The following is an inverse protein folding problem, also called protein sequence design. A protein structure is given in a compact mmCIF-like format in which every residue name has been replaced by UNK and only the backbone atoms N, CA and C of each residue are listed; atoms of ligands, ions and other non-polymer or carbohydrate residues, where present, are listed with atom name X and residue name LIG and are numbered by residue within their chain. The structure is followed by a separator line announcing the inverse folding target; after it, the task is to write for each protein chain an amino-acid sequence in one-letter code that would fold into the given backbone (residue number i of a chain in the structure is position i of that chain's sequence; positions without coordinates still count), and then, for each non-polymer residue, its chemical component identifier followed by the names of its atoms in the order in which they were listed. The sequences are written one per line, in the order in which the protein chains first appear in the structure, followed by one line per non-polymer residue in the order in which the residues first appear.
data_IF_148938922214
#
_entry.id   IF_148938922214
#
_cell.length_a   1.000
_cell.length_b   1.000
_cell.length_c   1.000
_cell.angle_alpha   90.00
_cell.angle_beta   90.00
_cell.angle_gamma   90.00
#
_symmetry.space_group_name_H-M   'P 1'
#
loop_
_entity.id
_entity.type
_entity.pdbx_description
1 polymer ?
#
# COMPACT_ATOMS: atom_id res chain seq x y z
N UNK A 1 -8.24 3.36 12.97
CA UNK A 1 -7.15 2.84 12.28
C UNK A 1 -7.26 1.70 11.13
N UNK A 2 -6.91 2.16 10.47
CA UNK A 2 -7.28 1.05 9.73
C UNK A 2 -5.41 0.37 9.19
N UNK A 3 -5.51 -0.53 8.41
CA UNK A 3 -3.94 -1.06 8.58
C UNK A 3 -3.53 -1.86 7.42
N UNK A 4 -2.81 -2.62 6.47
CA UNK A 4 -2.68 -3.79 6.02
C UNK A 4 -0.99 -3.54 6.12
N UNK A 5 -0.80 -4.93 5.84
CA UNK A 5 0.66 -5.43 5.66
C UNK A 5 1.46 -5.23 4.46
N UNK A 6 2.13 -4.76 4.04
CA UNK A 6 2.85 -4.95 2.41
C UNK A 6 4.01 -5.56 2.47
N UNK A 7 3.79 -6.17 1.39
CA UNK A 7 4.76 -7.31 1.02
C UNK A 7 5.77 -6.88 0.00
N UNK A 8 7.09 -7.58 -0.11
CA UNK A 8 7.78 -7.04 -1.32
C UNK A 8 8.13 -8.63 -1.78
N UNK A 9 8.29 -9.17 -2.73
CA UNK A 9 8.70 -10.48 -2.72
C UNK A 9 8.31 -11.48 -2.34
N UNK A 10 7.17 -11.81 -1.31
CA UNK A 10 7.02 -12.36 -0.10
C UNK A 10 7.69 -12.05 0.95
N UNK A 11 8.10 -10.94 1.34
CA UNK A 11 9.12 -10.76 2.30
C UNK A 11 8.37 -9.61 3.06
N UNK A 12 7.69 -9.56 4.63
CA UNK A 12 7.10 -8.65 5.32
C UNK A 12 7.88 -7.39 4.97
N UNK A 13 7.50 -6.16 4.25
CA UNK A 13 8.39 -5.24 4.42
C UNK A 13 7.85 -4.14 5.07
N UNK A 14 6.14 -3.70 5.45
CA UNK A 14 5.82 -2.66 6.87
C UNK A 14 4.98 -2.53 6.23
N UNK A 15 3.88 -1.64 7.28
CA UNK A 15 2.48 -1.38 7.75
C UNK A 15 2.34 0.01 6.84
N UNK A 16 1.36 -0.60 6.10
CA UNK A 16 0.61 1.07 5.76
C UNK A 16 -0.87 1.00 6.78
N UNK A 17 -0.94 2.23 7.44
CA UNK A 17 -1.85 3.19 8.29
C UNK A 17 -2.57 3.92 7.51
N UNK A 18 -3.83 3.88 8.04
CA UNK A 18 -5.09 4.94 7.55
C UNK A 18 -5.27 5.34 8.60
N UNK A 19 -5.42 6.58 8.96
CA UNK A 19 -5.82 7.26 10.15
C UNK A 19 -7.19 8.09 10.10
N UNK A 20 -8.03 7.83 11.43
CA UNK A 20 -9.59 8.29 11.27
C UNK A 20 -9.51 9.86 10.55
N UNK A 21 -8.47 10.73 11.09
CA UNK A 21 -8.70 11.81 10.76
C UNK A 21 -7.98 12.70 9.82
N UNK A 22 -7.79 11.49 8.69
CA UNK A 22 -7.21 11.52 7.74
C UNK A 22 -5.83 11.46 7.56
N UNK A 23 -5.25 10.78 6.55
CA UNK A 23 -3.58 11.03 6.56
C UNK A 23 -3.05 9.57 6.41
N UNK A 24 -2.11 9.03 6.21
CA UNK A 24 -1.39 7.93 5.97
C UNK A 24 0.14 8.04 6.51
N UNK A 25 0.39 6.54 6.58
CA UNK A 25 1.78 6.39 7.49
C UNK A 25 2.18 4.54 6.99
N UNK A 26 3.25 4.86 6.39
CA UNK A 26 3.88 3.56 6.08
C UNK A 26 5.05 3.55 7.33
N UNK A 27 5.28 2.33 8.02
CA UNK A 27 6.58 2.01 8.64
C UNK A 27 7.54 0.38 8.18
N UNK A 28 8.35 0.94 7.86
CA UNK A 28 9.03 -0.40 7.69
C UNK A 28 9.12 -0.92 8.93
N UNK A 29 9.35 -2.32 8.72
CA UNK A 29 9.90 -2.90 9.79
C UNK A 29 11.42 -2.96 9.97
N UNK A 30 11.75 -3.71 11.46
CA UNK A 30 13.27 -3.29 11.56
C UNK A 30 14.03 -4.43 10.58
N UNK A 31 13.57 -5.11 10.59
CA UNK A 31 14.50 -6.55 9.59
C UNK A 31 14.36 -6.25 8.06
N UNK A 32 13.27 -5.65 7.58
CA UNK A 32 13.26 -5.03 6.08
C UNK A 32 14.55 -4.25 6.18
N UNK A 33 14.26 -2.83 7.30
CA UNK A 33 15.05 -2.15 6.98
C UNK A 33 16.64 -2.37 6.94
N UNK A 34 17.45 -3.96 8.22
CA UNK A 34 18.68 -3.89 8.39
C UNK A 34 18.92 -5.21 6.72
N UNK A 35 18.11 -5.50 5.93
CA UNK A 35 17.75 -6.14 5.13
C UNK A 35 18.60 -5.46 3.51
N UNK A 36 19.70 -6.70 3.03
CA UNK A 36 19.89 -6.21 1.75
C UNK A 36 19.03 -5.20 0.30
N UNK A 37 17.94 -5.55 0.81
CA UNK A 37 16.86 -5.65 -0.42
C UNK A 37 16.55 -4.29 -0.36
N UNK A 38 15.92 -4.00 -1.95
CA UNK A 38 15.47 -2.50 -2.37
C UNK A 38 14.54 -2.11 -1.40
N UNK A 39 14.13 -0.74 -0.96
CA UNK A 39 13.24 0.47 -0.92
C UNK A 39 12.13 -0.13 -1.29
N UNK A 40 10.94 0.04 -0.68
CA UNK A 40 9.49 -0.22 -1.48
C UNK A 40 9.37 0.13 -2.67
N UNK A 41 9.85 2.08 -2.73
CA UNK A 41 9.53 2.79 -3.66
C UNK A 41 10.48 3.60 -3.45
N UNK A 42 10.99 3.70 -4.29
CA UNK A 42 12.51 5.22 -4.07
C UNK A 42 11.89 6.12 -3.09
N UNK A 43 10.62 6.64 -3.67
CA UNK A 43 10.20 7.94 -2.57
C UNK A 43 9.99 7.70 -1.30
N UNK A 44 9.74 6.26 -1.04
CA UNK A 44 9.80 5.44 0.45
C UNK A 44 10.83 5.06 0.53
N UNK A 45 12.12 5.79 0.81
CA UNK A 45 13.15 5.15 1.41
C UNK A 45 13.40 4.33 2.65
N UNK A 46 13.72 3.37 2.36
CA UNK A 46 13.85 2.74 3.65
C UNK A 46 15.51 3.30 4.63
N UNK A 47 15.90 3.77 4.52
CA UNK A 47 16.70 4.86 5.32
C UNK A 47 16.02 5.74 6.38
N UNK A 48 14.57 6.25 6.78
CA UNK A 48 13.81 6.13 7.11
C UNK A 48 12.37 5.07 7.57
N UNK A 49 12.90 5.30 8.89
CA UNK A 49 11.51 4.27 9.22
C UNK A 49 10.21 4.34 8.99
N UNK A 50 9.69 5.89 8.84
CA UNK A 50 8.58 5.92 9.25
C UNK A 50 8.23 7.30 8.18
N UNK A 51 7.45 6.84 7.09
CA UNK A 51 7.11 7.78 5.98
C UNK A 51 5.76 8.45 6.54
N UNK A 52 5.13 9.38 5.99
CA UNK A 52 3.71 10.28 6.69
C UNK A 52 2.64 10.83 5.06
N UNK A 53 2.09 10.80 5.41
CA UNK A 53 1.49 11.54 3.78
C UNK A 53 0.19 11.83 3.82
N UNK A 54 -0.57 13.05 3.58
CA UNK A 54 -1.62 13.38 3.99
C UNK A 54 -2.54 12.72 2.96
N UNK A 55 -2.55 12.20 1.75
CA UNK A 55 -2.93 11.73 0.72
C UNK A 55 -2.30 10.10 0.79
N UNK A 56 -3.00 8.79 -0.27
CA UNK A 56 -2.37 8.01 -0.32
C UNK A 56 -0.95 8.00 -0.88
N UNK A 57 0.27 7.66 -0.37
CA UNK A 57 1.56 7.59 -1.39
C UNK A 57 1.10 7.43 -2.47
N UNK A 58 1.90 8.23 -3.79
CA UNK A 58 1.93 8.06 -5.07
C UNK A 58 2.27 6.89 -5.68
N UNK A 59 2.77 5.89 -4.60
CA UNK A 59 3.21 4.38 -5.24
C UNK A 59 2.15 3.40 -5.00
N UNK A 60 1.58 3.64 -3.78
CA UNK A 60 0.13 3.18 -3.52
C UNK A 60 -0.60 3.64 -4.34
N UNK A 61 -1.01 4.18 -4.68
CA UNK A 61 -1.69 4.55 -5.36
C UNK A 61 -1.37 4.16 -6.98
N UNK A 62 -0.81 4.25 -7.76
CA UNK A 62 0.15 3.63 -8.88
C UNK A 62 -0.40 2.02 -9.14
N UNK A 63 -0.47 1.22 -8.13
CA UNK A 63 -0.85 0.05 -7.92
C UNK A 63 -2.23 -0.11 -8.30
N UNK A 64 -3.58 1.10 -7.88
CA UNK A 64 -4.66 0.86 -8.47
C UNK A 64 -4.92 0.71 -10.11
N UNK A 65 -6.31 0.18 -9.85
CA UNK A 65 -6.62 0.09 -11.56
C UNK A 65 -7.28 1.50 -11.84
N UNK A 66 -7.48 1.89 -13.11
CA UNK A 66 -7.94 2.88 -13.70
C UNK A 66 -8.88 2.87 -14.49
N UNK A 67 -9.44 3.64 -15.11
CA UNK A 67 -10.25 4.02 -15.92
C UNK A 67 -11.21 2.91 -15.98
N UNK A 68 -12.15 2.38 -17.23
CA UNK A 68 -12.99 1.02 -16.95
C UNK A 68 -13.28 0.51 -15.90
N UNK A 69 -11.61 -0.46 -15.73
CA UNK A 69 -10.91 -1.26 -15.16
C UNK A 69 -11.47 -1.07 -13.34
N UNK A 70 -11.18 0.33 -12.95
CA UNK A 70 -11.00 0.65 -11.95
C UNK A 70 -13.07 0.86 -11.83
N UNK A 71 -14.01 1.06 -12.46
CA UNK A 71 -15.72 0.95 -12.40
C UNK A 71 -16.05 -0.21 -12.17
N UNK A 72 -15.29 -1.00 -13.34
CA UNK A 72 -15.79 -2.56 -13.26
C UNK A 72 -15.85 -2.74 -11.84
N UNK A 73 -14.38 -3.26 -11.09
CA UNK A 73 -13.73 -3.85 -10.01
C UNK A 73 -14.02 -2.77 -9.07
N UNK A 74 -14.93 -1.99 -8.51
CA UNK A 74 -15.48 -1.12 -7.65
C UNK A 74 -16.83 -1.36 -7.76
N UNK A 75 -17.59 -1.54 -8.56
CA UNK A 75 -19.20 -1.81 -8.83
C UNK A 75 -19.10 -3.35 -8.15
N UNK A 76 -18.11 -4.26 -8.71
CA UNK A 76 -18.36 -5.85 -8.67
C UNK A 76 -18.03 -5.67 -6.79
N UNK A 77 -17.02 -5.26 -6.61
CA UNK A 77 -16.83 -5.48 -5.03
C UNK A 77 -17.65 -4.51 -4.38
N UNK A 78 -17.95 -3.73 -4.48
CA UNK A 78 -19.09 -2.69 -3.86
C UNK A 78 -17.89 -1.81 -3.00
N UNK A 79 -17.31 -1.62 -3.52
CA UNK A 79 -15.97 -0.16 -2.89
C UNK A 79 -16.33 1.22 -3.23
N UNK A 80 -16.63 2.21 -2.81
CA UNK A 80 -16.48 3.37 -3.64
C UNK A 80 -15.27 3.92 -4.20
N UNK A 81 -15.18 4.52 -5.47
CA UNK A 81 -14.19 4.79 -6.41
C UNK A 81 -13.43 5.56 -5.52
N UNK A 82 -14.01 6.53 -4.66
CA UNK A 82 -12.63 7.34 -3.97
C UNK A 82 -11.34 6.66 -2.49
N UNK A 83 -12.48 5.71 -2.31
CA UNK A 83 -12.01 4.99 -1.01
C UNK A 83 -10.83 4.04 -1.49
N UNK A 84 -9.64 4.53 -1.55
CA UNK A 84 -8.59 4.27 -2.19
C UNK A 84 -7.73 3.32 -1.09
N UNK A 85 -7.81 3.68 -0.10
CA UNK A 85 -7.26 2.72 0.95
C UNK A 85 -8.00 1.03 0.74
N UNK A 86 -9.27 0.97 0.56
CA UNK A 86 -10.03 0.22 1.02
C UNK A 86 -9.96 -0.37 -0.10
N UNK A 87 -9.93 -0.01 -1.53
CA UNK A 87 -9.37 -0.30 -2.71
C UNK A 87 -8.11 -0.92 -2.89
N UNK A 88 -7.28 -0.32 -2.73
CA UNK A 88 -6.03 -1.10 -2.35
C UNK A 88 -5.88 -2.66 -1.08
N UNK A 89 -6.17 -2.01 -0.65
CA UNK A 89 -6.56 -3.64 0.91
C UNK A 89 -7.79 -4.79 -0.07
N UNK A 90 -8.22 -4.71 -1.23
CA UNK A 90 -8.88 -5.76 -1.59
C UNK A 90 -8.36 -5.95 -2.61
N UNK A 91 -7.58 -5.18 -3.55
CA UNK A 91 -7.48 -5.39 -4.76
C UNK A 91 -6.37 -6.02 -5.06
N UNK A 92 -5.01 -5.38 -4.45
CA UNK A 92 -3.36 -5.65 -4.72
C UNK A 92 -2.92 -6.89 -3.63
N UNK A 93 -4.02 -7.76 -3.22
CA UNK A 93 -3.57 -8.70 -2.56
C UNK A 93 -2.76 -9.52 -3.17
N UNK A 94 -2.56 -9.65 -4.45
CA UNK A 94 -1.55 -10.78 -5.25
C UNK A 94 -0.31 -10.28 -5.99
N UNK A 95 0.59 -10.30 -5.94
CA UNK A 95 2.30 -9.19 -6.73
C UNK A 95 1.38 -8.88 -8.09
N UNK A 96 0.75 -8.17 -8.70
CA UNK A 96 1.06 -7.72 -9.67
C UNK A 96 1.89 -7.29 -10.66
N UNK A 97 2.51 -5.79 -9.86
CA UNK A 97 3.40 -4.99 -10.15
C UNK A 97 4.97 -4.88 -9.16
N UNK A 98 6.03 -5.56 -10.04
CA UNK A 98 6.83 -5.32 -9.35
C UNK A 98 7.30 -5.94 -7.68
N UNK A 99 6.11 -7.42 -7.53
CA UNK A 99 6.12 -7.95 -6.94
C UNK A 99 5.72 -7.36 -5.20
N UNK A 100 4.98 -5.93 -5.47
CA UNK A 100 4.44 -5.68 -4.24
C UNK A 100 3.41 -5.95 -3.78
N UNK A 101 2.73 -6.53 -2.95
CA UNK A 101 1.71 -6.64 -2.69
C UNK A 101 1.04 -6.52 -0.99
N UNK A 102 -0.39 -6.44 -0.83
CA UNK A 102 -1.06 -5.96 0.66
C UNK A 102 -1.82 -6.90 0.55
N UNK A 103 -2.02 -7.17 2.35
CA UNK A 103 -2.47 -8.13 3.14
C UNK A 103 -3.22 -7.50 3.96
N UNK A 104 -4.71 -7.54 4.39
CA UNK A 104 -5.43 -6.76 5.50
C UNK A 104 -4.78 -7.44 6.83
N UNK A 105 -4.96 -6.30 7.65
CA UNK A 105 -4.25 -6.91 8.91
C UNK A 105 -5.17 -7.52 10.35
#
# INVERSE_FOLDING_TARGET
MKCVTVYVKGVEAGVLAKFKRGGYEFRYTRQYRESPRPSVAFSISKRKAVHRSDVLFPFFYGLLAEGEQKRIQCRTMRIDENDHFTRLAETCREGVIGAVYVLPR
#
